data_IF_782615719847
#
_entry.id   IF_782615719847
#
_cell.length_a   1.000
_cell.length_b   1.000
_cell.length_c   1.000
_cell.angle_alpha   90.00
_cell.angle_beta   90.00
_cell.angle_gamma   90.00
#
_symmetry.space_group_name_H-M   'P 1'
#
loop_
_entity.id
_entity.type
_entity.pdbx_description
1 polymer ?
#
# COMPACT_ATOMS: atom_id res chain seq x y z
N UNK A 1 -0.41 29.16 25.51
CA UNK A 1 -0.94 28.38 25.23
C UNK A 1 -1.34 27.73 23.48
N UNK A 2 -1.40 26.49 23.95
CA UNK A 2 -1.46 25.67 22.55
C UNK A 2 -2.58 25.86 21.91
N UNK A 3 -2.18 25.94 20.35
CA UNK A 3 -3.16 26.08 19.45
C UNK A 3 -3.63 27.83 18.87
N UNK A 4 -2.78 28.62 19.72
CA UNK A 4 -2.23 29.71 19.89
C UNK A 4 -1.48 30.35 18.73
N UNK A 5 -1.73 31.37 17.41
CA UNK A 5 -1.08 32.05 17.00
C UNK A 5 0.79 32.36 17.58
N UNK A 6 0.51 32.47 18.47
CA UNK A 6 2.03 32.82 19.11
C UNK A 6 2.76 31.53 19.63
N UNK A 7 1.90 30.01 19.67
CA UNK A 7 2.72 28.83 19.98
C UNK A 7 2.81 28.27 18.13
N UNK A 8 1.76 28.39 17.42
CA UNK A 8 2.57 28.04 16.09
C UNK A 8 3.62 28.55 15.55
N UNK A 9 3.89 29.64 15.88
CA UNK A 9 4.60 30.68 15.34
C UNK A 9 6.10 29.99 15.81
N UNK A 10 6.08 29.91 16.87
CA UNK A 10 7.24 29.25 17.85
C UNK A 10 7.37 28.01 16.93
N UNK A 11 6.48 27.15 16.80
CA UNK A 11 7.21 25.75 16.48
C UNK A 11 7.99 26.33 14.69
N UNK A 12 7.29 27.01 14.13
CA UNK A 12 7.58 27.65 12.84
C UNK A 12 8.70 28.25 12.74
N UNK A 13 9.48 28.64 13.94
CA UNK A 13 10.66 29.24 13.86
C UNK A 13 11.69 28.69 14.15
N UNK A 14 11.11 27.18 15.55
CA UNK A 14 12.13 25.89 15.49
C UNK A 14 12.16 25.17 14.59
N UNK A 15 10.96 24.64 13.63
CA UNK A 15 11.40 24.25 12.09
C UNK A 15 12.67 24.82 11.52
N UNK A 16 12.31 26.05 11.29
CA UNK A 16 13.23 26.95 10.15
C UNK A 16 14.71 27.35 10.67
N UNK A 17 15.14 26.75 12.21
CA UNK A 17 16.47 26.74 12.83
C UNK A 17 16.80 25.03 12.85
N UNK A 18 16.01 24.11 13.14
CA UNK A 18 16.11 22.88 12.64
C UNK A 18 16.99 22.66 11.39
N UNK A 19 16.10 23.42 9.93
CA UNK A 19 16.29 23.25 8.48
C UNK A 19 17.99 24.32 8.47
N UNK A 20 18.35 25.40 9.53
CA UNK A 20 19.46 26.17 9.37
C UNK A 20 20.58 24.66 9.62
N UNK A 21 20.21 24.08 10.82
CA UNK A 21 21.01 23.08 11.74
C UNK A 21 21.65 22.30 10.50
N UNK A 22 20.52 21.66 9.93
CA UNK A 22 20.89 20.63 9.08
C UNK A 22 22.00 20.97 7.84
N UNK A 23 21.41 22.45 7.30
CA UNK A 23 22.27 22.73 6.30
C UNK A 23 23.41 23.19 6.41
N UNK A 24 23.73 23.68 7.77
CA UNK A 24 25.54 23.51 7.96
C UNK A 24 25.84 22.44 8.48
N UNK A 25 25.44 21.55 8.33
CA UNK A 25 26.13 20.21 8.40
C UNK A 25 27.48 20.04 7.49
N UNK A 26 28.41 19.22 7.48
CA UNK A 26 29.56 19.30 6.55
C UNK A 26 29.15 17.86 5.28
N UNK A 27 29.19 18.35 4.24
CA UNK A 27 28.92 18.00 2.80
C UNK A 27 29.19 16.39 3.21
N UNK A 28 29.98 15.72 3.87
CA UNK A 28 30.02 14.13 3.70
C UNK A 28 29.35 13.88 4.59
N UNK A 29 28.72 14.28 5.30
CA UNK A 29 27.40 13.55 5.99
C UNK A 29 25.97 13.80 5.73
N UNK A 30 26.03 14.64 4.13
CA UNK A 30 24.59 14.87 3.87
C UNK A 30 24.00 15.67 4.59
N UNK A 31 22.20 15.87 4.10
CA UNK A 31 21.49 16.40 4.90
C UNK A 31 20.51 15.37 5.91
N UNK A 32 20.12 15.29 6.85
CA UNK A 32 19.07 14.22 7.63
C UNK A 32 17.63 14.24 6.51
N UNK A 33 17.31 12.90 6.55
CA UNK A 33 15.73 13.00 5.86
C UNK A 33 15.10 12.73 6.44
N UNK A 34 15.12 13.54 7.71
CA UNK A 34 14.05 13.65 9.59
C UNK A 34 14.53 15.21 10.08
N UNK A 35 13.55 16.03 9.66
CA UNK A 35 14.15 16.87 11.23
C UNK A 35 12.41 16.47 11.64
N UNK A 36 13.43 16.47 13.91
CA UNK A 36 12.04 16.33 14.63
C UNK A 36 11.88 17.81 15.55
N UNK A 37 10.98 18.37 15.54
CA UNK A 37 10.88 19.65 16.47
C UNK A 37 10.34 19.33 17.59
N UNK A 38 10.68 19.54 18.78
CA UNK A 38 9.80 18.86 19.84
C UNK A 38 9.36 20.33 21.28
N UNK A 39 8.27 20.22 21.03
CA UNK A 39 7.61 21.12 22.49
C UNK A 39 7.50 20.42 23.21
N UNK A 40 8.71 20.70 24.48
CA UNK A 40 9.30 19.53 25.32
C UNK A 40 8.01 19.21 26.41
N UNK A 41 7.95 18.34 26.37
CA UNK A 41 6.45 17.51 27.42
C UNK A 41 5.31 17.43 26.73
N UNK A 42 5.21 17.89 25.29
CA UNK A 42 3.67 17.75 24.78
C UNK A 42 3.87 17.55 23.62
N UNK A 43 4.75 17.39 22.55
CA UNK A 43 4.36 17.31 21.06
C UNK A 43 5.70 17.09 20.36
N UNK A 44 5.69 16.13 19.58
CA UNK A 44 6.81 15.89 18.20
C UNK A 44 6.22 16.33 16.92
N UNK A 45 6.80 17.32 16.10
CA UNK A 45 6.48 17.51 15.19
C UNK A 45 7.47 17.15 13.92
N UNK A 46 7.14 16.04 13.31
CA UNK A 46 7.89 15.37 12.30
C UNK A 46 8.22 16.07 10.76
N UNK A 47 9.00 16.15 10.22
CA UNK A 47 9.25 16.76 9.18
C UNK A 47 10.50 15.43 8.25
N UNK A 48 9.90 15.52 6.83
CA UNK A 48 11.29 14.63 5.98
C UNK A 48 11.24 14.86 4.78
N UNK A 49 12.56 15.14 4.61
CA UNK A 49 12.95 14.99 3.19
C UNK A 49 13.71 14.63 2.21
N UNK A 50 13.34 12.95 1.53
CA UNK A 50 13.90 11.68 1.21
C UNK A 50 14.98 11.87 0.20
N UNK A 51 14.71 13.22 -1.06
CA UNK A 51 15.62 13.44 -1.68
C UNK A 51 17.10 14.13 -1.26
N UNK A 52 17.04 14.45 0.15
CA UNK A 52 18.27 14.93 0.89
C UNK A 52 18.81 15.59 0.19
N UNK A 53 18.26 17.10 0.07
CA UNK A 53 18.70 18.10 -1.00
C UNK A 53 18.72 18.96 0.19
N UNK A 54 17.99 18.88 1.22
CA UNK A 54 17.52 19.77 2.27
C UNK A 54 16.11 21.36 1.71
N UNK A 55 16.10 21.17 0.73
CA UNK A 55 15.38 22.20 0.17
C UNK A 55 13.98 22.19 0.42
N UNK A 56 13.36 20.52 0.87
CA UNK A 56 11.71 20.77 1.02
C UNK A 56 11.72 19.67 1.86
N UNK A 57 11.51 20.32 3.79
CA UNK A 57 11.11 19.23 4.56
C UNK A 57 9.44 19.61 4.53
N UNK A 58 9.22 18.43 4.33
CA UNK A 58 7.50 18.60 4.16
C UNK A 58 6.73 17.82 5.48
N UNK A 59 5.85 18.05 5.99
CA UNK A 59 5.24 17.09 7.07
C UNK A 59 5.01 15.84 6.97
N UNK A 60 5.06 14.34 7.72
CA UNK A 60 5.63 13.82 7.46
C UNK A 60 4.40 12.79 8.73
N UNK A 61 3.89 11.78 8.28
CA UNK A 61 3.29 11.35 7.13
C UNK A 61 2.56 11.89 6.43
N UNK A 62 1.66 13.07 6.98
CA UNK A 62 0.85 13.67 6.05
C UNK A 62 0.56 15.35 7.20
N UNK A 63 -0.13 16.24 6.75
CA UNK A 63 -0.26 17.38 7.11
C UNK A 63 -1.42 17.04 8.83
N UNK A 64 -2.31 15.48 8.47
CA UNK A 64 -2.98 15.25 9.33
C UNK A 64 -1.61 14.82 10.53
N UNK A 65 -0.73 13.77 10.65
CA UNK A 65 -0.32 13.14 10.89
C UNK A 65 1.43 13.28 11.45
N UNK A 66 1.84 14.47 11.11
CA UNK A 66 3.07 14.78 11.74
C UNK A 66 3.07 15.13 12.88
N UNK A 67 1.98 15.76 13.77
CA UNK A 67 2.03 16.12 15.42
C UNK A 67 1.65 14.63 15.92
N UNK A 68 2.58 14.74 16.91
CA UNK A 68 2.70 13.26 17.66
C UNK A 68 2.32 13.79 18.99
N UNK A 69 1.76 13.85 19.80
CA UNK A 69 1.20 14.25 21.25
C UNK A 69 2.44 13.12 22.11
N UNK A 70 2.62 13.75 23.34
CA UNK A 70 3.50 12.74 23.63
C UNK A 70 3.09 11.69 24.59
N UNK A 71 1.80 11.51 24.90
CA UNK A 71 0.58 10.62 25.25
C UNK A 71 1.21 9.44 24.52
N UNK A 72 1.10 9.85 22.98
CA UNK A 72 1.10 8.49 21.78
C UNK A 72 2.66 7.71 22.32
N UNK A 73 3.37 7.97 23.02
CA UNK A 73 4.59 7.61 23.20
C UNK A 73 4.35 6.10 23.66
N UNK A 74 3.21 5.78 24.64
CA UNK A 74 2.73 5.02 25.05
C UNK A 74 2.33 3.22 23.99
N UNK A 75 1.91 4.28 22.69
CA UNK A 75 1.91 3.50 22.03
C UNK A 75 2.74 2.78 21.00
N UNK A 76 2.83 1.19 20.88
CA UNK A 76 4.03 0.69 20.48
C UNK A 76 4.24 1.26 18.79
N UNK A 77 3.41 1.66 17.95
CA UNK A 77 3.43 1.71 17.04
C UNK A 77 3.92 3.00 16.52
N UNK A 78 3.49 4.17 17.74
CA UNK A 78 4.66 5.10 17.68
C UNK A 78 5.97 4.88 17.84
N UNK A 79 6.36 4.22 18.88
CA UNK A 79 7.59 3.82 19.42
C UNK A 79 8.26 3.54 18.43
N UNK A 80 8.08 2.27 17.68
CA UNK A 80 8.44 1.70 16.48
C UNK A 80 8.85 2.56 15.57
N UNK A 81 7.90 3.84 15.02
CA UNK A 81 7.99 4.74 13.80
C UNK A 81 9.16 5.80 14.45
N UNK A 82 9.08 6.14 15.75
CA UNK A 82 10.24 7.18 16.42
C UNK A 82 11.94 5.98 16.00
N UNK A 83 11.87 5.32 16.33
CA UNK A 83 13.00 3.79 16.19
C UNK A 83 13.23 4.05 15.17
N UNK A 84 12.15 3.63 13.99
CA UNK A 84 12.28 3.32 12.11
C UNK A 84 13.42 5.09 11.90
N UNK A 85 12.57 6.20 12.83
CA UNK A 85 13.07 7.67 11.89
C UNK A 85 14.92 7.60 12.36
N UNK A 86 15.19 6.83 13.09
CA UNK A 86 16.89 7.15 14.34
C UNK A 86 17.53 5.84 13.26
N UNK A 87 16.78 4.60 13.11
CA UNK A 87 17.95 4.04 12.71
C UNK A 87 17.74 3.37 11.29
N UNK A 88 16.62 3.59 10.50
CA UNK A 88 16.70 3.25 9.34
C UNK A 88 15.60 4.16 8.51
N UNK A 89 15.82 5.57 8.13
CA UNK A 89 15.36 6.29 7.87
C UNK A 89 14.17 6.43 6.15
N UNK A 90 15.88 6.27 5.50
CA UNK A 90 14.86 5.62 4.43
C UNK A 90 13.94 4.93 3.84
N UNK A 91 13.92 3.70 5.01
CA UNK A 91 12.57 3.12 4.93
C UNK A 91 11.47 3.25 4.99
N UNK A 92 11.53 4.17 5.41
CA UNK A 92 9.95 5.30 5.35
C UNK A 92 10.20 6.00 4.08
N UNK A 93 10.71 6.35 3.21
CA UNK A 93 10.39 7.10 1.83
C UNK A 93 9.31 6.17 1.04
N UNK A 94 8.18 7.29 1.20
CA UNK A 94 6.97 6.31 0.35
C UNK A 94 7.19 6.11 -0.81
N UNK A 95 8.23 6.77 -1.27
CA UNK A 95 8.39 6.25 -3.37
C UNK A 95 9.70 5.00 -2.93
N UNK A 96 10.29 4.80 -2.18
CA UNK A 96 11.12 3.66 -1.99
C UNK A 96 10.31 2.53 -1.76
N UNK A 97 8.80 2.67 -1.32
CA UNK A 97 8.49 1.72 -0.31
C UNK A 97 7.19 1.37 -1.67
N UNK A 98 6.84 2.23 -2.23
CA UNK A 98 5.80 1.91 -3.53
C UNK A 98 6.77 1.27 -4.85
N UNK A 99 8.15 1.40 -4.33
CA UNK A 99 8.93 1.09 -5.66
C UNK A 99 9.30 -0.47 -5.77
N UNK A 100 9.69 -0.55 -4.44
CA UNK A 100 9.78 -1.88 -3.58
C UNK A 100 8.34 -3.25 -3.36
N UNK A 101 7.02 -2.55 -3.21
CA UNK A 101 5.90 -3.17 -3.47
C UNK A 101 5.50 -3.46 -4.96
N UNK A 102 5.76 -2.21 -5.88
CA UNK A 102 5.30 -2.73 -7.14
C UNK A 102 6.20 -4.30 -7.50
N UNK A 103 7.34 -3.73 -7.24
CA UNK A 103 8.42 -4.69 -8.17
C UNK A 103 8.34 -6.01 -7.41
N UNK A 104 7.58 -6.31 -5.80
CA UNK A 104 7.07 -7.38 -5.46
C UNK A 104 6.29 -7.99 -6.31
N UNK A 105 5.16 -7.40 -6.29
CA UNK A 105 4.06 -7.62 -7.02
C UNK A 105 4.15 -8.23 -8.32
N UNK A 106 5.05 -7.34 -9.11
CA UNK A 106 5.21 -7.59 -10.22
C UNK A 106 6.07 -9.10 -10.54
N UNK A 107 6.86 -9.21 -9.90
CA UNK A 107 7.93 -10.82 -10.06
C UNK A 107 7.23 -11.67 -9.84
N UNK A 108 5.66 -11.34 -8.67
CA UNK A 108 4.97 -13.04 -8.33
C UNK A 108 4.37 -12.73 -9.41
N UNK A 109 3.68 -11.94 -9.86
CA UNK A 109 2.69 -11.97 -11.07
C UNK A 109 3.29 -12.43 -12.33
N UNK A 110 4.81 -12.32 -12.79
CA UNK A 110 5.24 -12.95 -13.93
C UNK A 110 5.97 -14.18 -13.47
N UNK A 111 6.16 -15.04 -12.45
CA UNK A 111 5.93 -15.88 -11.80
C UNK A 111 4.70 -16.68 -12.39
N UNK A 112 3.63 -16.54 -11.85
CA UNK A 112 2.64 -16.93 -12.40
C UNK A 112 1.85 -16.74 -14.15
N UNK A 113 2.48 -15.70 -14.29
CA UNK A 113 2.23 -15.84 -16.25
C UNK A 113 3.05 -16.76 -16.77
N UNK A 114 4.40 -17.02 -16.43
CA UNK A 114 5.42 -17.58 -17.24
C UNK A 114 4.87 -19.37 -17.06
N UNK A 115 4.59 -19.90 -15.73
CA UNK A 115 3.98 -20.57 -15.38
C UNK A 115 2.60 -20.60 -16.49
N UNK A 116 1.61 -20.25 -16.44
CA UNK A 116 0.42 -20.54 -17.26
C UNK A 116 0.90 -20.65 -19.21
N UNK A 117 1.79 -20.19 -19.57
CA UNK A 117 2.45 -19.74 -20.36
C UNK A 117 3.16 -21.03 -20.96
N UNK A 118 3.83 -21.45 -20.43
CA UNK A 118 4.34 -23.04 -20.14
C UNK A 118 3.39 -23.87 -20.16
N UNK A 119 2.35 -23.67 -19.58
CA UNK A 119 1.39 -24.90 -19.40
C UNK A 119 0.49 -25.38 -20.59
N UNK A 120 0.68 -23.91 -21.56
CA UNK A 120 0.15 -24.08 -22.95
C UNK A 120 -1.18 -23.03 -23.29
N UNK A 121 -1.32 -22.36 -22.15
CA UNK A 121 -2.27 -20.95 -22.18
C UNK A 121 -1.67 -19.80 -23.17
N UNK A 122 -2.55 -19.16 -24.14
CA UNK A 122 -2.20 -18.11 -24.95
C UNK A 122 -1.92 -17.38 -24.18
N UNK A 123 -0.85 -16.44 -24.60
CA UNK A 123 -0.34 -14.91 -23.41
C UNK A 123 -1.45 -14.27 -23.21
N UNK A 124 -2.24 -13.77 -24.23
CA UNK A 124 -3.77 -12.76 -24.25
C UNK A 124 -4.65 -13.49 -22.95
N UNK A 125 -4.98 -14.61 -23.07
CA UNK A 125 -5.13 -15.11 -21.76
C UNK A 125 -5.12 -14.78 -20.44
N UNK A 126 -3.88 -15.81 -20.55
CA UNK A 126 -2.84 -15.23 -19.32
C UNK A 126 -2.99 -13.51 -18.56
N UNK A 127 -2.80 -12.79 -19.66
CA UNK A 127 -2.71 -11.30 -19.36
C UNK A 127 -3.96 -10.50 -19.13
N UNK A 128 -5.13 -11.14 -19.36
CA UNK A 128 -6.55 -11.09 -19.03
C UNK A 128 -7.02 -11.43 -17.55
N UNK A 129 -6.32 -12.60 -17.22
CA UNK A 129 -6.51 -13.31 -16.70
C UNK A 129 -5.96 -12.68 -15.15
N UNK A 130 -4.50 -12.52 -15.28
CA UNK A 130 -3.68 -11.60 -14.20
C UNK A 130 -4.40 -9.96 -14.32
N UNK A 131 -4.44 -9.58 -15.28
CA UNK A 131 -5.17 -8.36 -15.17
C UNK A 131 -6.47 -7.60 -14.33
N UNK A 132 -7.42 -9.11 -14.18
CA UNK A 132 -8.33 -9.23 -13.54
C UNK A 132 -8.25 -9.29 -11.81
N UNK A 133 -7.23 -10.16 -11.85
CA UNK A 133 -6.81 -10.41 -10.57
C UNK A 133 -6.16 -9.13 -9.95
N UNK A 134 -5.30 -8.28 -10.33
CA UNK A 134 -5.03 -7.12 -10.22
C UNK A 134 -5.46 -6.15 -9.88
N UNK A 135 -6.77 -5.62 -10.62
CA UNK A 135 -7.57 -4.90 -10.86
C UNK A 135 -8.34 -5.28 -9.04
N UNK A 136 -8.99 -6.85 -9.10
CA UNK A 136 -9.44 -7.19 -7.58
C UNK A 136 -8.87 -6.78 -6.78
N UNK A 137 -7.69 -6.83 -6.75
CA UNK A 137 -6.75 -6.47 -5.25
C UNK A 137 -6.89 -5.04 -5.06
N UNK A 138 -6.50 -4.09 -6.56
CA UNK A 138 -6.87 -3.06 -6.03
C UNK A 138 -7.44 -2.44 -5.58
N UNK A 139 -8.85 -2.95 -6.35
CA UNK A 139 -10.67 -2.86 -6.03
C UNK A 139 -10.72 -2.19 -4.69
N UNK A 140 -9.95 -3.78 -3.83
CA UNK A 140 -10.54 -4.04 -2.40
C UNK A 140 -9.33 -2.85 -1.54
N UNK A 141 -8.19 -3.23 -2.10
CA UNK A 141 -7.36 -1.79 -1.36
C UNK A 141 -7.63 -0.37 -1.08
N UNK A 142 -8.04 -0.26 -2.20
CA UNK A 142 -8.89 1.11 -2.18
C UNK A 142 -10.23 1.72 -1.99
N UNK A 143 -10.77 0.29 -1.57
CA UNK A 143 -12.45 0.27 -0.97
C UNK A 143 -13.43 0.48 -2.09
N UNK A 144 -12.94 0.17 -3.08
CA UNK A 144 -14.37 0.03 -3.92
C UNK A 144 -14.80 -1.16 -3.93
N UNK A 145 -13.94 -2.44 -3.35
CA UNK A 145 -15.04 -3.42 -2.95
C UNK A 145 -14.98 -3.51 -1.97
N UNK A 146 -16.33 -4.35 -0.78
CA UNK A 146 -16.52 -3.75 0.33
C UNK A 146 -15.12 -4.87 1.30
N UNK A 147 -14.85 -4.87 2.05
CA UNK A 147 -13.71 -5.50 2.82
C UNK A 147 -12.78 -6.47 2.38
N UNK A 148 -12.25 -7.47 2.59
CA UNK A 148 -10.87 -8.29 2.21
C UNK A 148 -11.52 -9.43 1.13
N UNK A 149 -12.65 -8.95 0.29
CA UNK A 149 -13.43 -10.03 -0.28
C UNK A 149 -12.94 -10.93 -1.41
N UNK A 150 -11.86 -10.34 -2.06
CA UNK A 150 -10.87 -10.82 -3.42
C UNK A 150 -10.08 -11.91 -1.97
N UNK A 151 -8.98 -11.27 -1.21
CA UNK A 151 -7.77 -11.49 -0.74
C UNK A 151 -8.94 -12.88 0.04
N UNK A 152 -10.31 -13.07 0.44
CA UNK A 152 -10.99 -13.91 1.38
C UNK A 152 -11.29 -15.02 0.27
N UNK A 153 -12.04 -14.82 -0.54
CA UNK A 153 -11.90 -15.45 -1.77
C UNK A 153 -10.93 -16.33 -2.33
N UNK A 154 -9.53 -15.53 -2.51
CA UNK A 154 -8.20 -16.69 -2.73
C UNK A 154 -8.11 -17.68 -1.38
N UNK A 155 -8.09 -17.14 -0.38
CA UNK A 155 -7.66 -18.20 0.61
C UNK A 155 -8.85 -19.18 0.90
N UNK A 156 -9.97 -18.98 1.07
CA UNK A 156 -10.68 -19.55 0.93
C UNK A 156 -10.43 -20.82 -0.49
N UNK A 157 -9.37 -20.85 -1.58
CA UNK A 157 -9.35 -21.74 -2.54
C UNK A 157 -8.16 -22.55 -2.15
N UNK A 158 -7.49 -22.30 -1.04
CA UNK A 158 -6.56 -23.42 -0.41
C UNK A 158 -7.47 -24.69 -0.80
N UNK A 159 -6.37 -25.71 -1.07
CA UNK A 159 -6.85 -26.78 -0.79
C UNK A 159 -7.91 -27.64 -2.28
N UNK A 160 -8.67 -26.68 -2.93
CA UNK A 160 -9.67 -26.77 -3.04
C UNK A 160 -9.68 -27.38 -4.59
N UNK A 161 -10.01 -28.26 -5.36
CA UNK A 161 -10.03 -28.41 -6.75
C UNK A 161 -9.74 -27.88 -7.51
N UNK A 162 -9.35 -27.47 -9.16
CA UNK A 162 -9.10 -26.62 -9.94
C UNK A 162 -10.38 -25.97 -10.61
N UNK A 163 -10.94 -27.19 -10.73
CA UNK A 163 -12.16 -26.15 -11.42
C UNK A 163 -12.89 -25.77 -10.27
N UNK A 164 -13.12 -26.16 -8.94
CA UNK A 164 -13.76 -25.09 -8.06
C UNK A 164 -12.97 -23.87 -7.46
N UNK A 165 -11.90 -24.01 -7.84
CA UNK A 165 -11.02 -22.60 -8.14
C UNK A 165 -11.38 -21.60 -8.82
N UNK A 166 -11.52 -22.24 -10.41
CA UNK A 166 -11.86 -21.45 -11.44
C UNK A 166 -13.28 -21.22 -11.73
N UNK A 167 -13.83 -21.59 -11.19
CA UNK A 167 -16.17 -21.31 -11.26
C UNK A 167 -15.94 -20.57 -9.80
N UNK A 168 -15.30 -20.13 -9.12
CA UNK A 168 -15.51 -19.43 -7.88
C UNK A 168 -14.75 -18.00 -8.31
N UNK A 169 -14.08 -17.60 -9.19
CA UNK A 169 -13.45 -16.36 -9.22
C UNK A 169 -14.20 -16.02 -10.42
N UNK A 170 -14.76 -17.22 -11.22
CA UNK A 170 -15.51 -16.87 -12.76
C UNK A 170 -16.96 -16.22 -11.87
N UNK A 171 -17.37 -16.48 -10.74
CA UNK A 171 -18.74 -15.78 -10.29
C UNK A 171 -18.25 -15.11 -9.45
N UNK A 172 -17.22 -14.83 -8.43
CA UNK A 172 -17.14 -13.19 -8.30
C UNK A 172 -16.38 -12.45 -9.82
N UNK A 173 -15.57 -12.36 -10.52
CA UNK A 173 -15.50 -11.29 -11.52
C UNK A 173 -17.37 -11.44 -12.49
N UNK A 174 -18.39 -12.15 -12.54
CA UNK A 174 -19.44 -12.00 -12.81
C UNK A 174 -20.49 -11.42 -12.24
N UNK A 175 -20.32 -10.86 -10.37
CA UNK A 175 -20.97 -10.50 -10.15
C UNK A 175 -20.42 -8.93 -10.14
N UNK A 176 -18.98 -8.77 -10.40
CA UNK A 176 -18.71 -7.31 -10.44
C UNK A 176 -18.80 -6.58 -11.89
N UNK A 177 -19.06 -7.84 -12.73
CA UNK A 177 -19.48 -7.31 -13.95
C UNK A 177 -20.76 -6.87 -14.31
N UNK A 178 -21.70 -7.41 -14.08
CA UNK A 178 -23.51 -6.91 -13.88
C UNK A 178 -23.70 -6.02 -12.56
N UNK A 179 -23.08 -6.26 -11.66
CA UNK A 179 -23.26 -5.71 -9.69
C UNK A 179 -24.24 -6.83 -9.26
N UNK A 180 -24.51 -6.57 -8.01
CA UNK A 180 -25.46 -7.79 -7.55
C UNK A 180 -25.96 -6.90 -6.05
N UNK A 181 -27.17 -7.36 -5.82
CA UNK A 181 -27.15 -6.80 -4.85
C UNK A 181 -27.25 -7.24 -3.70
N UNK A 182 -27.10 -8.40 -3.96
CA UNK A 182 -26.10 -9.54 -2.46
C UNK A 182 -25.04 -10.06 -3.34
N UNK A 183 -23.89 -10.44 -2.21
CA UNK A 183 -23.12 -11.60 -3.51
C UNK A 183 -22.53 -12.34 -2.48
N UNK A 184 -22.15 -13.33 -2.32
CA UNK A 184 -21.92 -14.38 -1.05
C UNK A 184 -20.30 -13.82 -0.53
N UNK A 185 -19.88 -13.16 -1.86
CA UNK A 185 -18.10 -12.65 -1.61
C UNK A 185 -17.95 -11.45 -0.62
N UNK A 186 -19.19 -10.64 -0.97
CA UNK A 186 -19.07 -9.34 0.25
C UNK A 186 -19.92 -9.57 1.17
N UNK A 187 -20.15 -10.50 1.49
CA UNK A 187 -21.99 -10.86 2.50
C UNK A 187 -22.97 -9.51 2.21
N UNK A 188 -22.69 -8.52 1.32
CA UNK A 188 -23.75 -7.56 0.85
C UNK A 188 -23.58 -6.88 -0.65
N UNK A 189 -23.92 -6.31 -0.46
CA UNK A 189 -24.30 -5.69 -2.51
C UNK A 189 -22.41 -5.44 -3.18
N UNK A 190 -22.89 -6.03 -4.32
CA UNK A 190 -21.77 -6.16 -5.11
C UNK A 190 -21.50 -5.00 -5.99
N UNK A 191 -20.75 -3.92 -5.51
CA UNK A 191 -21.27 -3.18 -7.20
C UNK A 191 -20.52 -3.41 -8.37
N UNK A 192 -21.14 -2.70 -9.33
CA UNK A 192 -20.73 -2.68 -11.03
C UNK A 192 -19.60 -2.34 -11.65
N UNK A 193 -18.60 -2.60 -12.17
CA UNK A 193 -17.08 -2.36 -12.28
C UNK A 193 -17.44 -1.94 -13.78
N UNK A 194 -17.61 -1.04 -14.73
CA UNK A 194 -17.45 -0.54 -15.79
C UNK A 194 -16.45 -0.84 -16.60
N UNK A 195 -16.52 -1.13 -17.77
CA UNK A 195 -15.20 -0.77 -18.90
C UNK A 195 -14.85 -2.62 -19.51
N UNK A 196 -15.68 -3.56 -19.19
CA UNK A 196 -15.43 -4.75 -19.86
C UNK A 196 -14.44 -5.51 -20.14
N UNK A 197 -13.64 -5.05 -18.79
CA UNK A 197 -12.56 -6.14 -18.22
C UNK A 197 -13.35 -7.54 -17.67
N UNK A 198 -14.50 -7.34 -17.24
CA UNK A 198 -14.63 -8.49 -16.41
C UNK A 198 -15.84 -9.38 -17.21
N UNK A 199 -16.16 -8.16 -18.94
CA UNK A 199 -16.92 -9.16 -19.52
C UNK A 199 -16.67 -10.30 -19.67
N UNK A 200 -15.33 -10.91 -20.10
CA UNK A 200 -14.50 -12.07 -20.16
C UNK A 200 -14.07 -12.31 -18.66
N UNK A 201 -14.67 -13.45 -18.56
CA UNK A 201 -14.42 -13.92 -16.50
C UNK A 201 -13.72 -15.32 -16.64
N UNK A 202 -13.36 -15.50 -18.11
CA UNK A 202 -12.64 -17.21 -17.88
C UNK A 202 -11.17 -17.46 -17.11
N UNK A 203 -10.98 -17.79 -16.00
CA UNK A 203 -10.39 -18.29 -14.99
C UNK A 203 -9.39 -19.08 -15.51
N UNK A 204 -8.30 -19.20 -15.23
CA UNK A 204 -6.86 -20.49 -15.50
C UNK A 204 -6.69 -21.20 -14.40
N UNK A 205 -6.56 -22.28 -14.42
CA UNK A 205 -6.11 -22.98 -13.45
C UNK A 205 -4.80 -23.11 -12.83
N UNK A 206 -4.68 -23.14 -11.53
CA UNK A 206 -3.35 -22.58 -10.73
C UNK A 206 -3.37 -23.56 -10.07
N UNK A 207 -1.65 -23.89 -9.87
CA UNK A 207 -1.17 -24.71 -8.99
C UNK A 207 -0.94 -24.38 -7.63
N UNK A 208 -1.37 -25.35 -6.77
CA UNK A 208 -1.11 -24.80 -5.36
C UNK A 208 -0.26 -23.43 -4.66
N UNK A 209 1.22 -23.72 -5.37
CA UNK A 209 2.26 -22.63 -5.13
C UNK A 209 2.04 -21.47 -6.04
N UNK A 210 1.57 -21.40 -7.39
CA UNK A 210 0.96 -19.92 -7.75
C UNK A 210 0.25 -19.41 -7.23
N UNK A 211 -1.54 -20.33 -6.78
CA UNK A 211 -2.15 -19.60 -5.92
C UNK A 211 -1.94 -19.08 -4.64
N UNK A 212 -0.98 -19.77 -3.94
CA UNK A 212 0.28 -19.21 -2.68
C UNK A 212 0.63 -17.56 -3.17
N UNK A 213 1.53 -17.83 -4.51
CA UNK A 213 2.00 -16.16 -4.96
C UNK A 213 0.76 -15.30 -5.23
N UNK A 214 -0.41 -15.75 -5.74
CA UNK A 214 -1.41 -14.91 -5.81
C UNK A 214 -2.11 -14.04 -4.81
N UNK A 215 -2.02 -15.18 -3.65
CA UNK A 215 -2.87 -14.97 -2.53
C UNK A 215 -1.19 -14.22 -1.58
N UNK A 216 0.17 -14.27 -1.64
CA UNK A 216 0.86 -13.18 -1.13
C UNK A 216 0.73 -11.60 -1.81
N UNK A 217 0.63 -11.80 -3.69
CA UNK A 217 0.47 -10.67 -3.99
C UNK A 217 -1.01 -9.62 -3.59
N UNK A 218 -2.24 -10.24 -3.41
CA UNK A 218 -3.52 -9.74 -2.63
C UNK A 218 -2.77 -9.21 -1.62
N UNK A 219 -2.19 -9.61 -0.46
CA UNK A 219 -1.29 -8.95 0.75
C UNK A 219 -0.62 -8.08 0.75
N UNK A 220 -0.29 -7.33 -0.65
CA UNK A 220 0.31 -6.35 -0.54
C UNK A 220 0.00 -5.33 -0.23
N UNK A 221 0.33 -3.76 0.32
CA UNK A 221 -0.24 -2.25 0.67
C UNK A 221 -0.67 -1.71 -1.22
N UNK A 222 -1.71 -2.34 -2.07
CA UNK A 222 -1.96 -1.86 -3.19
C UNK A 222 -2.03 -0.75 -3.16
N UNK A 223 -2.14 0.52 -2.81
CA UNK A 223 -2.36 1.62 -2.42
C UNK A 223 -0.84 2.88 -2.87
N UNK A 224 0.18 1.30 -2.58
CA UNK A 224 1.47 2.00 -2.74
C UNK A 224 1.99 1.77 -4.07
N UNK A 225 0.86 0.62 -5.05
CA UNK A 225 1.37 0.07 -6.60
C UNK A 225 1.38 1.54 -7.20
N UNK A 226 2.46 2.07 -8.11
CA UNK A 226 2.18 2.74 -8.98
C UNK A 226 1.79 2.16 -10.38
N UNK A 227 0.48 2.34 -11.15
CA UNK A 227 0.06 1.91 -12.18
C UNK A 227 0.56 1.62 -13.36
#
# INVERSE_FOLDING_TARGET
MRGTDGWTLAMQRAKGQAERYAKALPIAHGWPPFLIVVDVGHVFELYADFSRTGKAYTQFPDAQGFRIPIERLADEETRTLLRTIWTEPMSLDPAARAERVTKEVSTRLAFIARALEKAGHVPERVAGFLMRCMFSMFAEDVGLLPGESFSALLESLRGKPRQQQMAALERFWADMDTGAEWSPFTGGEMPRFNGGLFAERAALPLEPHHLGELIAAAKADWRDVEP
#
